data_IF_910966586497
#
_entry.id   IF_910966586497
#
_cell.length_a   1.000
_cell.length_b   1.000
_cell.length_c   1.000
_cell.angle_alpha   90.00
_cell.angle_beta   90.00
_cell.angle_gamma   90.00
#
_symmetry.space_group_name_H-M   'P 1'
#
loop_
_entity.id
_entity.type
_entity.pdbx_description
1 polymer ?
#
# COMPACT_ATOMS: atom_id res chain seq x y z
N UNK A 1 7.96 41.75 -46.86
CA UNK A 1 6.91 41.10 -46.57
C UNK A 1 7.89 39.68 -46.07
N UNK A 2 8.97 39.86 -45.02
CA UNK A 2 8.83 38.89 -43.48
C UNK A 2 8.95 37.59 -44.37
N UNK A 3 10.20 37.25 -43.95
CA UNK A 3 10.28 35.81 -43.34
C UNK A 3 10.56 35.97 -41.52
N UNK A 4 10.56 34.56 -41.21
CA UNK A 4 10.14 34.39 -39.93
C UNK A 4 11.63 34.24 -39.60
N UNK A 5 12.28 34.64 -38.96
CA UNK A 5 13.87 34.38 -38.10
C UNK A 5 13.48 32.95 -37.24
N UNK A 6 13.80 31.99 -36.93
CA UNK A 6 14.12 30.96 -36.19
C UNK A 6 15.15 30.74 -35.91
N UNK A 7 15.78 31.86 -34.90
CA UNK A 7 17.26 32.18 -34.37
C UNK A 7 16.81 31.67 -32.82
N UNK A 8 17.03 30.51 -32.41
CA UNK A 8 17.94 31.07 -31.33
C UNK A 8 16.43 30.01 -30.07
N UNK A 9 16.49 29.26 -29.49
CA UNK A 9 16.33 29.39 -28.12
C UNK A 9 16.47 27.22 -27.89
N UNK A 10 17.11 27.05 -26.35
CA UNK A 10 17.10 25.68 -26.06
C UNK A 10 18.44 25.25 -26.05
N UNK A 11 19.68 26.08 -25.49
CA UNK A 11 20.81 25.06 -24.90
C UNK A 11 20.45 25.00 -23.14
N UNK A 12 19.42 24.09 -23.26
CA UNK A 12 19.37 23.31 -21.44
C UNK A 12 20.08 22.61 -21.23
N UNK A 13 20.84 22.67 -20.58
CA UNK A 13 21.49 22.25 -19.36
C UNK A 13 20.94 20.95 -19.21
N UNK A 14 21.40 19.76 -19.41
CA UNK A 14 20.61 18.72 -18.33
C UNK A 14 21.10 18.58 -16.86
N UNK A 15 19.75 19.30 -16.63
CA UNK A 15 19.28 19.44 -14.97
C UNK A 15 19.21 17.72 -14.35
N UNK A 16 20.69 17.77 -13.47
CA UNK A 16 20.80 16.20 -12.80
C UNK A 16 19.11 16.19 -11.50
N UNK A 17 18.39 15.64 -12.15
CA UNK A 17 17.08 15.42 -11.40
C UNK A 17 17.87 14.50 -9.72
N UNK A 18 17.22 15.27 -8.56
CA UNK A 18 17.58 14.73 -7.67
C UNK A 18 16.71 13.03 -7.45
N UNK A 19 17.38 12.54 -7.02
CA UNK A 19 17.18 11.00 -6.53
C UNK A 19 15.94 11.15 -5.50
N UNK A 20 14.69 11.71 -5.79
CA UNK A 20 13.40 11.66 -4.76
C UNK A 20 13.93 9.85 -4.56
N UNK A 21 13.97 9.70 -3.12
CA UNK A 21 13.91 8.72 -2.29
C UNK A 21 12.28 8.28 -1.74
N UNK A 22 11.99 7.03 -3.15
CA UNK A 22 10.83 6.99 -2.60
C UNK A 22 10.44 5.59 -1.55
N UNK A 23 11.36 6.04 -0.11
CA UNK A 23 11.22 5.50 0.74
C UNK A 23 9.69 5.70 1.73
N UNK A 24 9.44 4.38 1.92
CA UNK A 24 8.16 4.77 2.68
C UNK A 24 6.44 5.04 2.50
N UNK A 25 5.97 5.01 1.52
CA UNK A 25 4.39 4.35 1.68
C UNK A 25 4.10 3.67 2.80
N UNK A 26 3.50 3.88 4.00
CA UNK A 26 3.23 2.42 5.06
C UNK A 26 2.18 1.39 4.19
N UNK A 27 2.99 0.31 4.26
CA UNK A 27 1.74 -1.20 4.00
C UNK A 27 0.03 -0.86 4.67
N UNK A 28 -0.22 -1.06 4.07
CA UNK A 28 -2.54 -0.79 4.05
C UNK A 28 -2.09 -1.72 5.21
N UNK A 29 -1.59 -3.07 5.57
CA UNK A 29 -1.31 -3.93 6.15
C UNK A 29 -1.51 -3.53 7.97
N UNK A 30 -0.86 -2.39 7.91
CA UNK A 30 -0.83 -1.87 9.42
C UNK A 30 -1.62 -1.47 9.99
N UNK A 31 -2.65 -1.12 8.98
CA UNK A 31 -3.96 -0.66 9.51
C UNK A 31 -5.20 -1.16 9.70
N UNK A 32 -5.14 -2.52 9.32
CA UNK A 32 -6.39 -3.20 9.22
C UNK A 32 -6.24 -4.06 10.50
N UNK A 33 -5.00 -4.24 10.87
CA UNK A 33 -4.78 -4.79 12.50
C UNK A 33 -5.20 -3.98 14.02
N UNK A 34 -5.29 -2.36 13.20
CA UNK A 34 -5.70 -2.09 14.41
C UNK A 34 -7.09 -2.02 14.22
N UNK A 35 -7.83 -1.89 13.55
CA UNK A 35 -9.07 -2.15 13.77
C UNK A 35 -10.16 -3.22 14.92
N UNK A 36 -9.70 -4.10 14.35
CA UNK A 36 -10.31 -5.82 15.07
C UNK A 36 -9.72 -5.38 16.23
N UNK A 37 -8.68 -4.68 17.17
CA UNK A 37 -8.49 -4.64 18.69
C UNK A 37 -9.83 -3.54 19.17
N UNK A 38 -10.19 -3.01 18.42
CA UNK A 38 -11.40 -1.87 19.12
C UNK A 38 -12.51 -2.79 19.40
N UNK A 39 -12.92 -3.82 18.16
CA UNK A 39 -14.07 -4.16 18.04
C UNK A 39 -14.29 -4.86 19.45
N UNK A 40 -13.42 -5.62 20.09
CA UNK A 40 -13.54 -6.42 20.97
C UNK A 40 -13.34 -5.74 22.28
N UNK A 41 -13.09 -4.50 22.35
CA UNK A 41 -13.31 -3.44 23.31
C UNK A 41 -14.71 -2.97 24.03
N UNK A 42 -15.12 -2.67 22.50
CA UNK A 42 -16.73 -1.59 22.91
C UNK A 42 -17.35 -2.99 23.45
N UNK A 43 -17.40 -4.05 22.74
CA UNK A 43 -18.47 -5.11 23.37
C UNK A 43 -18.52 -5.62 24.74
N UNK A 44 -17.31 -5.88 24.92
CA UNK A 44 -16.97 -6.21 26.35
C UNK A 44 -17.41 -5.15 27.64
N UNK A 45 -17.19 -3.93 27.06
CA UNK A 45 -17.64 -2.95 28.18
C UNK A 45 -19.20 -2.62 27.85
N UNK A 46 -19.91 -2.98 26.88
CA UNK A 46 -21.50 -2.87 26.81
C UNK A 46 -22.07 -4.01 27.49
N UNK A 47 -21.34 -5.41 27.43
CA UNK A 47 -22.00 -6.31 28.33
C UNK A 47 -21.41 -6.20 30.06
N UNK A 48 -20.33 -5.42 30.41
CA UNK A 48 -20.39 -5.36 31.18
C UNK A 48 -21.38 -3.90 32.31
N UNK A 49 -21.97 -3.11 31.28
CA UNK A 49 -22.82 -1.90 31.25
C UNK A 49 -24.49 -2.59 31.73
N UNK A 50 -24.48 -3.40 30.97
CA UNK A 50 -25.85 -4.76 31.35
C UNK A 50 -26.21 -5.14 32.10
N UNK A 51 -24.45 -5.82 33.09
CA UNK A 51 -24.94 -6.38 33.98
C UNK A 51 -24.95 -5.46 34.89
N UNK A 52 -24.52 -4.26 35.24
CA UNK A 52 -24.64 -3.39 36.03
C UNK A 52 -25.89 -2.61 36.63
N UNK A 53 -26.88 -2.42 34.81
CA UNK A 53 -28.13 -2.21 35.08
C UNK A 53 -29.03 -2.84 35.20
N UNK A 54 -29.05 -4.56 34.76
CA UNK A 54 -29.37 -5.23 35.19
C UNK A 54 -29.56 -5.67 37.73
N UNK A 55 -28.55 -5.50 37.63
CA UNK A 55 -28.60 -5.27 39.49
C UNK A 55 -28.73 -4.40 39.70
N UNK A 56 -28.91 -2.95 39.15
CA UNK A 56 -29.90 -1.99 40.00
C UNK A 56 -31.13 -1.70 39.46
N UNK A 57 -31.61 -2.74 38.70
CA UNK A 57 -33.07 -3.23 38.58
C UNK A 57 -33.23 -4.43 39.67
N UNK A 58 -32.51 -5.21 39.98
CA UNK A 58 -32.82 -6.04 40.72
C UNK A 58 -32.85 -5.72 42.46
N UNK A 59 -31.96 -4.34 42.40
CA UNK A 59 -32.51 -3.86 43.76
C UNK A 59 -33.45 -2.79 43.76
N UNK A 60 -34.38 -2.19 42.68
CA UNK A 60 -35.20 -1.38 42.87
C UNK A 60 -36.75 -2.28 42.76
N UNK A 61 -37.22 -2.82 42.74
CA UNK A 61 -38.26 -3.96 42.37
C UNK A 61 -38.50 -4.71 43.84
N UNK A 62 -39.92 -5.04 44.36
CA UNK A 62 -40.62 -3.84 45.32
C UNK A 62 -40.52 -4.43 46.44
N UNK A 63 -39.71 -4.08 47.27
CA UNK A 63 -39.99 -3.67 49.10
C UNK A 63 -41.27 -2.89 48.95
N UNK A 64 -42.68 -3.14 48.50
CA UNK A 64 -43.49 -2.20 48.94
C UNK A 64 -44.56 -2.97 49.12
N UNK A 65 -44.52 -3.25 50.19
CA UNK A 65 -45.38 -4.20 51.63
C UNK A 65 -45.75 -3.21 52.54
N UNK A 66 -46.61 -2.52 52.00
CA UNK A 66 -47.49 -2.07 53.22
C UNK A 66 -47.20 -1.89 54.09
N UNK A 67 -47.12 -0.44 55.10
CA UNK A 67 -47.52 -0.27 56.17
C UNK A 67 -48.88 1.23 55.82
N UNK A 68 -49.76 0.96 56.59
CA UNK A 68 -51.14 2.13 56.21
C UNK A 68 -51.12 3.04 56.95
N UNK A 69 -50.96 4.57 56.66
CA UNK A 69 -51.03 5.47 57.46
C UNK A 69 -52.43 5.55 58.85
N UNK A 70 -51.34 4.87 59.89
CA UNK A 70 -52.49 4.91 61.06
C UNK A 70 -53.22 6.65 61.41
N UNK A 71 -54.23 6.63 61.03
CA UNK A 71 -54.81 7.72 61.70
C UNK A 71 -54.59 7.64 62.74
N UNK A 72 -53.76 8.52 63.96
CA UNK A 72 -53.66 8.88 65.21
C UNK A 72 -54.41 9.74 65.81
N UNK A 73 -55.99 9.19 65.73
CA UNK A 73 -56.87 10.10 66.52
C UNK A 73 -56.42 10.11 67.71
N UNK A 74 -55.95 11.81 68.14
CA UNK A 74 -55.76 12.01 68.99
C UNK A 74 -56.88 12.53 70.12
N UNK A 75 -57.80 11.56 70.77
CA UNK A 75 -58.37 11.31 71.70
C UNK A 75 -57.85 11.65 72.62
N UNK A 76 -58.13 12.94 73.27
CA UNK A 76 -58.10 13.80 74.05
C UNK A 76 -58.90 13.08 75.40
N UNK A 77 -58.36 12.25 76.22
CA UNK A 77 -59.64 11.92 77.36
C UNK A 77 -60.05 13.02 77.86
N UNK A 78 -60.78 13.96 77.57
CA UNK A 78 -61.78 15.07 78.48
C UNK A 78 -62.19 14.31 79.89
N UNK A 79 -61.43 13.89 80.94
CA UNK A 79 -61.78 13.97 82.09
C UNK A 79 -62.99 15.38 82.45
N UNK A 80 -64.24 14.84 82.84
CA UNK A 80 -65.04 16.05 83.71
C UNK A 80 -64.23 16.32 84.76
N UNK A 81 -64.26 17.26 84.87
CA UNK A 81 -63.80 18.12 86.15
C UNK A 81 -65.10 17.90 87.17
N UNK A 82 -64.59 17.32 88.06
CA UNK A 82 -66.19 16.78 88.90
C UNK A 82 -66.06 17.76 89.52
N UNK A 83 -67.13 19.20 89.23
CA UNK A 83 -67.81 19.64 89.65
C UNK A 83 -68.84 19.16 90.34
N UNK A 84 -68.91 18.43 91.95
CA UNK A 84 -70.02 18.92 92.32
C UNK A 84 -69.53 19.10 93.95
N UNK A 85 -70.15 20.32 93.74
CA UNK A 85 -71.44 20.38 95.20
C UNK A 85 -71.56 19.36 96.12
N UNK A 86 -71.20 20.22 97.45
CA UNK A 86 -71.81 19.52 98.38
C UNK A 86 -71.49 20.43 99.62
N UNK A 87 -72.42 20.84 100.25
CA UNK A 87 -72.79 21.25 101.52
C UNK A 87 -72.40 21.91 102.45
N UNK A 88 -72.77 23.33 102.45
CA UNK A 88 -72.70 23.90 103.50
C UNK A 88 -73.66 23.15 104.88
N UNK A 89 -73.08 23.08 105.97
CA UNK A 89 -73.83 22.96 107.21
C UNK A 89 -74.07 23.74 108.11
N UNK A 90 -75.28 24.22 107.95
CA UNK A 90 -75.94 24.98 108.49
C UNK A 90 -76.30 24.66 110.20
N UNK A 91 -75.79 25.95 110.47
CA UNK A 91 -75.50 26.01 112.10
C UNK A 91 -76.44 24.87 112.91
N UNK A 92 -76.00 24.32 114.01
CA UNK A 92 -76.89 24.03 114.52
C UNK A 92 -76.62 22.69 115.76
N UNK A 93 -76.58 22.82 116.83
CA UNK A 93 -76.75 22.21 117.92
C UNK A 93 -75.89 21.09 118.38
N UNK A 94 -75.40 21.41 119.88
CA UNK A 94 -74.71 20.15 120.35
C UNK A 94 -75.34 18.39 120.13
N UNK A 95 -74.16 18.02 120.82
CA UNK A 95 -74.01 16.69 121.64
C UNK A 95 -74.29 15.38 120.46
N UNK A 96 -72.82 15.05 120.41
CA UNK A 96 -72.84 13.57 120.82
C UNK A 96 -71.54 12.77 120.54
N UNK A 97 -71.01 12.26 120.84
CA UNK A 97 -69.48 11.38 121.19
C UNK A 97 -69.06 10.60 120.29
N UNK A 98 -67.90 10.87 119.94
CA UNK A 98 -67.42 9.51 118.47
C UNK A 98 -67.36 8.83 118.50
N UNK A 99 -68.37 8.00 117.40
CA UNK A 99 -68.51 6.60 117.88
C UNK A 99 -67.05 6.13 117.02
N UNK A 100 -66.38 5.27 117.60
CA UNK A 100 -64.92 4.48 117.48
C UNK A 100 -64.96 4.30 115.79
N UNK A 101 -65.98 3.54 114.99
CA UNK A 101 -66.06 3.41 113.65
C UNK A 101 -65.90 4.62 112.68
N UNK A 102 -66.25 5.96 112.93
CA UNK A 102 -66.46 6.98 112.27
C UNK A 102 -64.79 6.95 111.91
N UNK A 103 -64.00 7.07 112.82
CA UNK A 103 -62.48 7.31 112.28
C UNK A 103 -61.71 6.26 112.18
N UNK A 104 -62.38 4.92 111.96
CA UNK A 104 -61.53 4.00 110.91
C UNK A 104 -62.06 3.85 109.58
N UNK A 105 -63.29 4.63 109.36
CA UNK A 105 -63.90 5.06 107.88
C UNK A 105 -63.23 5.82 107.34
N UNK A 106 -63.09 7.02 108.31
CA UNK A 106 -62.13 8.04 107.63
C UNK A 106 -60.65 7.62 107.22
N UNK A 107 -60.10 6.72 107.91
CA UNK A 107 -58.65 6.41 108.00
C UNK A 107 -58.68 5.36 106.82
N UNK A 108 -59.29 4.36 106.46
CA UNK A 108 -59.30 3.28 105.51
C UNK A 108 -59.88 4.64 103.92
N UNK A 109 -60.68 5.49 104.11
CA UNK A 109 -60.77 6.48 102.86
C UNK A 109 -59.44 7.42 103.08
N UNK A 110 -58.99 7.84 103.89
CA UNK A 110 -57.42 8.40 103.31
C UNK A 110 -56.24 7.13 102.83
N UNK A 111 -56.42 5.73 103.43
CA UNK A 111 -55.14 4.84 102.86
C UNK A 111 -55.64 4.49 101.40
N UNK A 112 -57.19 4.73 101.07
CA UNK A 112 -57.73 4.47 99.02
C UNK A 112 -57.31 5.55 98.71
N UNK A 113 -57.22 6.98 99.44
CA UNK A 113 -56.84 7.99 98.71
C UNK A 113 -55.18 7.79 98.43
N UNK A 114 -54.85 7.93 99.32
CA UNK A 114 -52.96 7.41 99.50
C UNK A 114 -52.70 6.74 97.90
N UNK A 115 -53.50 5.47 98.11
CA UNK A 115 -52.98 4.23 97.20
C UNK A 115 -53.39 5.07 95.71
N UNK A 116 -54.35 5.43 95.61
CA UNK A 116 -55.19 5.96 94.64
C UNK A 116 -54.24 6.86 94.01
N UNK A 117 -53.76 8.00 94.99
CA UNK A 117 -52.99 9.29 94.51
C UNK A 117 -51.08 8.57 93.84
N UNK A 118 -51.22 7.73 94.66
CA UNK A 118 -49.78 7.10 94.14
C UNK A 118 -49.93 6.45 93.19
N UNK A 119 -50.84 5.33 92.63
CA UNK A 119 -50.90 4.46 91.43
C UNK A 119 -51.59 5.80 90.28
N UNK A 120 -52.09 6.85 90.67
CA UNK A 120 -52.56 7.84 89.87
C UNK A 120 -50.89 8.56 89.57
N UNK A 121 -50.06 9.13 90.33
CA UNK A 121 -48.95 9.48 90.42
C UNK A 121 -47.73 8.36 89.47
N UNK A 122 -47.61 6.93 89.66
CA UNK A 122 -47.04 6.31 88.67
C UNK A 122 -47.74 5.71 87.26
N UNK A 123 -49.03 6.14 87.07
CA UNK A 123 -49.93 5.82 85.96
C UNK A 123 -49.14 7.18 85.01
N UNK A 124 -49.04 8.64 85.64
CA UNK A 124 -48.23 9.75 84.84
C UNK A 124 -47.71 9.43 84.67
N UNK A 125 -46.20 8.68 85.43
CA UNK A 125 -45.06 8.98 84.98
C UNK A 125 -44.80 7.84 83.72
N UNK A 126 -45.58 6.51 83.71
CA UNK A 126 -45.39 5.89 82.43
C UNK A 126 -46.46 6.55 81.30
N UNK A 127 -47.33 6.93 81.46
CA UNK A 127 -47.65 8.02 80.45
C UNK A 127 -46.95 9.19 79.60
N UNK A 128 -46.33 9.73 80.64
CA UNK A 128 -44.57 10.49 80.47
C UNK A 128 -43.98 9.63 79.58
N UNK A 129 -43.06 8.86 80.37
CA UNK A 129 -42.21 7.66 79.38
C UNK A 129 -42.85 7.39 78.23
N UNK A 130 -44.18 7.09 78.00
CA UNK A 130 -44.62 6.16 76.67
C UNK A 130 -44.51 7.28 75.53
N UNK A 131 -44.63 8.55 76.41
CA UNK A 131 -45.31 9.48 75.23
C UNK A 131 -43.30 10.03 74.76
N UNK A 132 -42.63 10.22 75.93
CA UNK A 132 -41.02 10.90 75.49
C UNK A 132 -40.50 9.20 74.49
N UNK A 133 -40.91 7.95 75.08
CA UNK A 133 -40.23 6.98 73.66
C UNK A 133 -41.20 7.30 72.58
N UNK A 134 -42.27 7.68 72.16
CA UNK A 134 -43.02 7.99 71.24
C UNK A 134 -42.54 8.56 70.57
N UNK A 135 -42.20 10.02 71.15
CA UNK A 135 -41.18 10.97 70.52
C UNK A 135 -39.98 10.69 70.03
N UNK A 136 -39.21 9.97 70.71
CA UNK A 136 -37.87 9.75 70.63
C UNK A 136 -37.84 8.75 68.99
N UNK A 137 -38.94 7.65 69.43
CA UNK A 137 -39.15 6.92 67.95
C UNK A 137 -39.49 7.83 66.95
N UNK A 138 -40.51 8.44 67.00
CA UNK A 138 -40.92 9.53 65.96
C UNK A 138 -39.54 10.43 65.61
N UNK A 139 -38.96 11.29 65.94
CA UNK A 139 -37.81 11.52 66.05
C UNK A 139 -36.60 10.79 64.58
N UNK A 140 -36.66 9.53 65.27
CA UNK A 140 -35.49 8.74 64.97
C UNK A 140 -36.13 8.07 63.24
N UNK A 141 -37.33 7.60 63.33
CA UNK A 141 -38.48 7.89 62.12
C UNK A 141 -38.24 9.07 61.02
N UNK A 142 -38.09 10.05 61.45
CA UNK A 142 -38.01 11.57 60.71
C UNK A 142 -36.56 11.64 60.65
N UNK A 143 -35.71 11.48 61.22
CA UNK A 143 -34.11 11.06 60.43
C UNK A 143 -33.44 10.26 59.81
N UNK A 144 -34.54 9.58 59.52
CA UNK A 144 -34.28 8.02 59.06
C UNK A 144 -34.61 8.25 57.72
N UNK A 145 -36.29 9.30 57.24
CA UNK A 145 -36.87 9.48 56.24
C UNK A 145 -35.95 10.80 55.50
N UNK A 146 -35.35 11.69 56.13
CA UNK A 146 -34.85 12.46 55.67
C UNK A 146 -33.37 12.32 55.44
N UNK A 147 -32.73 11.59 56.27
CA UNK A 147 -31.69 11.15 55.43
C UNK A 147 -31.47 9.68 54.20
N UNK A 148 -32.94 9.18 54.71
CA UNK A 148 -33.61 8.42 53.04
C UNK A 148 -33.96 9.37 51.35
N UNK A 149 -34.62 10.23 51.98
CA UNK A 149 -34.73 11.17 50.64
C UNK A 149 -33.27 11.88 50.59
N UNK A 150 -32.58 12.18 51.15
CA UNK A 150 -30.97 12.54 51.08
C UNK A 150 -30.32 11.74 49.86
N UNK A 151 -30.80 10.06 50.08
CA UNK A 151 -30.05 9.46 49.73
C UNK A 151 -30.45 8.92 48.18
N UNK A 152 -31.64 9.27 48.37
CA UNK A 152 -33.04 9.12 46.98
C UNK A 152 -31.97 10.16 46.08
N UNK A 153 -32.49 11.72 46.57
CA UNK A 153 -31.83 12.88 45.34
C UNK A 153 -31.02 12.49 44.94
N UNK A 154 -29.82 12.27 45.82
CA UNK A 154 -28.23 12.21 45.05
C UNK A 154 -28.17 10.88 43.96
N UNK A 155 -28.73 9.73 44.48
CA UNK A 155 -29.35 9.15 43.47
C UNK A 155 -30.08 9.61 41.97
N UNK A 156 -30.70 9.80 42.50
CA UNK A 156 -32.01 11.02 41.27
C UNK A 156 -30.79 11.56 40.47
N UNK A 157 -29.91 12.34 41.22
CA UNK A 157 -28.83 13.52 40.40
C UNK A 157 -27.71 12.23 39.51
N UNK A 158 -27.64 11.41 40.07
CA UNK A 158 -26.49 10.67 39.36
C UNK A 158 -27.11 9.50 38.30
N UNK A 159 -27.95 9.21 38.39
CA UNK A 159 -28.88 8.95 37.25
C UNK A 159 -28.96 9.66 35.97
N UNK A 160 -29.47 10.86 36.23
CA UNK A 160 -29.64 12.03 35.56
C UNK A 160 -28.22 12.11 34.63
N UNK A 161 -27.26 12.15 35.48
CA UNK A 161 -26.04 12.33 34.99
C UNK A 161 -25.60 11.54 34.16
N UNK A 162 -25.69 10.48 34.70
CA UNK A 162 -25.85 9.01 33.63
C UNK A 162 -26.32 8.86 32.46
N UNK A 163 -27.77 9.53 32.47
CA UNK A 163 -28.40 9.74 31.01
C UNK A 163 -27.99 10.58 30.30
N UNK A 164 -27.10 11.88 30.49
CA UNK A 164 -26.56 12.51 29.62
C UNK A 164 -25.61 12.48 29.30
N UNK A 165 -24.72 11.66 29.95
CA UNK A 165 -22.98 10.92 29.34
C UNK A 165 -23.83 9.99 28.51
N UNK A 166 -24.81 8.74 28.70
CA UNK A 166 -25.06 8.16 27.39
C UNK A 166 -25.71 8.57 26.15
N UNK A 167 -26.52 9.76 26.58
CA UNK A 167 -26.68 10.33 25.17
C UNK A 167 -25.52 11.17 24.73
N UNK A 168 -24.60 11.35 25.35
CA UNK A 168 -23.47 12.07 24.57
C UNK A 168 -22.48 11.36 24.12
N UNK A 169 -22.53 9.97 24.33
CA UNK A 169 -22.10 8.58 24.21
C UNK A 169 -22.40 8.23 22.24
N UNK A 170 -23.70 8.23 22.92
CA UNK A 170 -24.66 8.16 21.62
C UNK A 170 -24.76 8.59 20.63
N UNK A 171 -24.92 9.83 20.81
CA UNK A 171 -24.24 10.98 19.85
C UNK A 171 -22.82 10.46 19.35
N UNK A 172 -22.02 10.42 20.00
CA UNK A 172 -20.57 10.34 19.38
C UNK A 172 -20.25 9.35 18.76
N UNK A 173 -21.22 7.91 19.18
CA UNK A 173 -21.21 6.75 18.14
C UNK A 173 -21.94 7.08 17.12
N UNK A 174 -22.77 7.80 17.02
CA UNK A 174 -23.86 7.89 15.96
C UNK A 174 -22.65 8.75 14.84
N UNK A 175 -22.23 10.11 15.34
CA UNK A 175 -20.73 10.97 14.68
C UNK A 175 -19.98 9.93 14.13
N UNK A 176 -19.56 8.86 14.84
CA UNK A 176 -18.47 7.79 14.33
C UNK A 176 -19.07 7.05 13.29
N UNK A 177 -19.94 6.69 13.34
CA UNK A 177 -20.69 5.70 12.14
C UNK A 177 -21.04 6.82 11.17
N UNK A 178 -21.32 7.96 11.24
CA UNK A 178 -21.09 8.92 9.62
C UNK A 178 -19.91 8.98 9.13
N UNK A 179 -18.73 8.86 9.97
CA UNK A 179 -17.51 9.06 9.58
C UNK A 179 -17.03 7.91 8.98
N UNK A 180 -17.00 6.50 9.30
CA UNK A 180 -16.83 5.34 8.66
C UNK A 180 -17.50 5.10 7.69
N UNK A 181 -18.50 5.35 7.23
CA UNK A 181 -19.51 5.10 6.11
C UNK A 181 -18.87 6.20 5.37
N UNK A 182 -18.28 7.51 5.53
CA UNK A 182 -17.64 8.30 4.70
C UNK A 182 -16.37 8.12 3.99
N UNK A 183 -15.65 7.63 5.43
CA UNK A 183 -14.04 7.17 4.58
C UNK A 183 -14.64 5.33 3.86
N UNK A 184 -15.26 4.72 4.54
CA UNK A 184 -15.47 3.65 2.98
C UNK A 184 -15.99 4.32 1.63
N UNK A 185 -16.69 5.26 2.10
CA UNK A 185 -17.24 5.94 0.07
C UNK A 185 -16.28 6.82 -0.53
N UNK A 186 -14.99 7.24 0.01
CA UNK A 186 -13.59 7.68 -0.23
C UNK A 186 -12.76 6.55 -0.65
N UNK A 187 -12.59 5.34 0.41
CA UNK A 187 -11.82 4.34 -0.36
C UNK A 187 -12.43 3.61 -1.57
N UNK A 188 -13.69 3.57 -1.73
CA UNK A 188 -14.33 3.09 -2.76
C UNK A 188 -14.18 3.63 -3.74
N UNK A 189 -13.96 5.34 -3.66
CA UNK A 189 -13.93 6.05 -5.11
C UNK A 189 -12.47 6.21 -5.28
N UNK A 190 -11.66 5.98 -4.43
CA UNK A 190 -10.01 6.06 -4.60
C UNK A 190 -10.00 4.91 -5.51
N UNK A 191 -10.26 3.16 -4.87
CA UNK A 191 -10.42 1.91 -5.52
C UNK A 191 -10.80 2.12 -6.90
N UNK A 192 -12.07 2.60 -7.35
CA UNK A 192 -12.12 2.70 -8.56
C UNK A 192 -11.55 3.82 -9.40
N UNK A 193 -10.75 5.19 -9.26
CA UNK A 193 -9.78 6.17 -9.09
C UNK A 193 -8.35 5.20 -9.47
N UNK A 194 -8.04 4.42 -8.87
CA UNK A 194 -6.83 3.38 -9.13
C UNK A 194 -6.60 2.72 -10.00
N UNK A 195 -8.36 1.74 -10.17
CA UNK A 195 -8.89 0.61 -11.35
C UNK A 195 -8.69 1.61 -12.99
N UNK A 196 -9.02 3.17 -12.84
CA UNK A 196 -9.06 3.59 -13.96
C UNK A 196 -7.78 4.06 -14.35
N UNK A 197 -6.97 4.14 -13.43
CA UNK A 197 -5.08 5.14 -13.70
C UNK A 197 -4.24 3.80 -14.55
N UNK A 198 -5.20 2.49 -13.50
CA UNK A 198 -3.97 1.59 -14.12
C UNK A 198 -4.64 1.18 -15.23
N UNK A 199 -5.88 0.85 -16.11
CA UNK A 199 -6.35 0.44 -17.14
C UNK A 199 -5.88 1.54 -18.11
N UNK A 200 -5.56 2.99 -17.92
CA UNK A 200 -4.84 4.06 -18.78
C UNK A 200 -3.35 3.68 -19.07
N UNK A 201 -2.97 3.11 -18.13
CA UNK A 201 -1.77 2.76 -17.53
C UNK A 201 -1.49 1.55 -18.65
N UNK A 202 -1.80 0.75 -18.44
CA UNK A 202 -2.18 -0.60 -19.71
C UNK A 202 -2.12 -0.22 -21.11
N UNK A 203 -2.85 0.69 -21.41
CA UNK A 203 -3.51 0.95 -22.60
C UNK A 203 -2.12 2.07 -23.45
N UNK A 204 -1.30 2.87 -22.35
CA UNK A 204 0.06 3.53 -22.80
C UNK A 204 0.80 2.63 -22.93
N UNK A 205 0.63 1.71 -22.08
CA UNK A 205 2.07 0.54 -22.21
C UNK A 205 1.91 0.42 -23.68
N UNK A 206 0.44 -0.25 -24.08
CA UNK A 206 -0.12 -1.11 -25.42
C UNK A 206 0.59 -0.26 -26.16
N UNK A 207 0.24 1.06 -26.22
CA UNK A 207 0.43 1.56 -26.96
C UNK A 207 1.59 2.56 -28.03
N UNK A 208 2.60 2.35 -27.18
CA UNK A 208 4.12 2.56 -26.76
C UNK A 208 4.86 1.10 -27.01
N UNK A 209 4.06 0.17 -26.90
CA UNK A 209 5.13 -1.21 -27.59
C UNK A 209 4.93 -1.36 -28.71
N UNK A 210 3.46 -0.76 -29.52
CA UNK A 210 3.13 -1.25 -31.19
C UNK A 210 3.77 0.11 -31.71
N UNK A 211 4.01 1.63 -31.26
CA UNK A 211 4.92 2.47 -31.40
C UNK A 211 6.40 1.97 -32.00
N UNK A 212 6.89 1.34 -30.68
CA UNK A 212 7.94 0.92 -30.70
C UNK A 212 8.65 -0.25 -31.90
N UNK A 213 7.38 -1.27 -31.90
CA UNK A 213 7.43 -2.21 -33.10
C UNK A 213 7.53 -1.52 -34.33
N UNK A 214 6.67 -0.53 -34.66
CA UNK A 214 6.34 0.05 -36.17
C UNK A 214 7.53 1.29 -35.91
N UNK A 215 8.77 1.38 -35.10
CA UNK A 215 9.90 2.26 -35.23
C UNK A 215 10.67 1.08 -36.09
N UNK A 216 11.05 -0.31 -35.64
CA UNK A 216 11.85 -1.25 -35.75
C UNK A 216 11.18 -1.38 -36.98
N UNK A 217 10.05 -1.62 -37.29
CA UNK A 217 10.21 -2.00 -38.57
C UNK A 217 10.60 -0.66 -39.99
N UNK A 218 10.32 0.41 -39.26
CA UNK A 218 11.15 1.40 -40.03
C UNK A 218 12.31 1.24 -40.31
N UNK A 219 13.08 1.18 -39.11
CA UNK A 219 14.53 0.74 -39.43
C UNK A 219 15.23 -0.02 -39.95
N UNK A 220 14.61 -1.41 -39.57
CA UNK A 220 14.90 -2.19 -40.75
C UNK A 220 14.64 -2.36 -42.32
N UNK A 221 13.93 -1.47 -42.53
CA UNK A 221 13.59 -0.92 -43.92
C UNK A 221 14.62 0.00 -44.33
N UNK A 222 15.30 0.93 -43.41
CA UNK A 222 15.80 2.15 -43.64
C UNK A 222 17.47 1.39 -43.44
N UNK A 223 17.53 0.25 -43.03
CA UNK A 223 18.81 -0.61 -42.81
C UNK A 223 18.85 -1.12 -44.50
N UNK A 224 17.84 -1.86 -44.58
CA UNK A 224 17.58 -2.31 -45.93
C UNK A 224 18.35 -1.60 -47.06
N UNK A 225 17.39 -0.44 -47.36
CA UNK A 225 17.53 1.07 -48.04
C UNK A 225 19.16 1.83 -48.36
N UNK A 226 19.94 1.42 -46.91
CA UNK A 226 20.55 1.95 -46.89
C UNK A 226 22.15 0.66 -47.42
N UNK A 227 21.49 -0.41 -47.11
CA UNK A 227 22.37 -1.62 -47.65
C UNK A 227 22.32 -1.84 -49.19
N UNK A 228 21.19 -1.51 -49.71
CA UNK A 228 21.09 -1.39 -51.07
C UNK A 228 21.33 -0.69 -51.93
N UNK A 229 21.86 0.87 -50.82
CA UNK A 229 22.22 1.74 -51.92
C UNK A 229 23.48 1.91 -51.74
N UNK A 230 24.41 0.96 -50.27
CA UNK A 230 25.90 1.02 -50.18
C UNK A 230 25.85 -0.21 -51.19
N UNK A 231 25.56 -1.54 -51.58
CA UNK A 231 25.69 -2.13 -52.79
C UNK A 231 25.44 -1.71 -54.18
N UNK A 232 24.92 -0.91 -54.38
CA UNK A 232 24.54 0.13 -55.65
C UNK A 232 26.31 0.82 -55.60
N UNK A 233 25.81 1.72 -55.26
CA UNK A 233 27.96 2.76 -54.94
C UNK A 233 28.80 1.56 -54.94
N UNK A 234 29.03 0.35 -54.55
CA UNK A 234 30.17 -0.27 -54.49
C UNK A 234 30.60 -1.06 -55.97
N UNK A 235 28.76 -1.47 -56.73
CA UNK A 235 29.25 -2.34 -58.05
C UNK A 235 29.41 -0.66 -58.82
N UNK A 236 28.93 0.55 -58.98
CA UNK A 236 29.41 1.70 -59.64
C UNK A 236 30.61 1.99 -59.71
N UNK A 237 31.42 1.70 -58.01
CA UNK A 237 32.61 1.75 -57.83
C UNK A 237 33.48 0.79 -58.76
N UNK A 238 32.80 -0.62 -58.72
CA UNK A 238 33.48 -1.39 -59.35
C UNK A 238 33.71 -1.46 -60.59
N UNK A 239 32.58 -0.86 -61.36
CA UNK A 239 32.66 -0.79 -62.99
C UNK A 239 33.84 0.37 -63.22
N UNK A 240 33.57 1.72 -62.68
CA UNK A 240 34.55 2.51 -62.65
C UNK A 240 36.12 1.86 -62.65
N UNK A 241 36.82 1.56 -61.53
CA UNK A 241 37.80 1.07 -61.12
C UNK A 241 38.01 0.13 -62.70
N UNK A 242 36.99 -0.87 -62.68
CA UNK A 242 37.53 -1.99 -64.07
C UNK A 242 37.54 -1.33 -65.52
N UNK A 243 36.95 0.12 -65.39
CA UNK A 243 37.24 0.32 -66.30
C UNK A 243 38.52 1.79 -66.64
N UNK A 244 38.62 2.15 -65.83
CA UNK A 244 39.87 2.90 -65.08
C UNK A 244 41.66 1.75 -65.79
N UNK A 245 41.16 0.65 -65.26
CA UNK A 245 42.32 -0.35 -65.24
C UNK A 245 42.60 -1.06 -66.35
N UNK A 246 41.50 -1.40 -66.99
CA UNK A 246 41.35 -1.67 -68.91
C UNK A 246 41.43 -0.30 -69.35
N UNK A 247 41.38 0.75 -68.95
CA UNK A 247 42.12 2.31 -69.66
C UNK A 247 43.49 2.20 -69.50
N UNK A 248 43.82 1.87 -68.38
CA UNK A 248 45.17 2.17 -67.63
C UNK A 248 46.21 1.36 -68.64
N UNK A 249 45.68 0.14 -68.72
CA UNK A 249 46.88 -1.16 -69.00
C UNK A 249 47.12 -0.87 -70.84
N UNK A 250 45.42 -0.33 -71.69
CA UNK A 250 45.63 0.03 -73.03
C UNK A 250 46.47 0.62 -73.33
N UNK A 251 46.33 1.97 -72.20
CA UNK A 251 47.83 3.21 -72.53
C UNK A 251 48.98 2.73 -72.21
N UNK A 252 49.48 1.87 -71.12
CA UNK A 252 50.63 1.35 -71.06
C UNK A 252 50.88 0.25 -72.26
N UNK A 253 50.02 -0.28 -73.16
CA UNK A 253 50.01 -1.02 -74.29
C UNK A 253 50.58 -0.69 -75.29
N UNK A 254 50.14 1.28 -75.86
CA UNK A 254 50.80 1.61 -76.68
C UNK A 254 51.95 1.82 -77.27
N UNK A 255 52.24 2.18 -78.12
CA UNK A 255 53.67 2.20 -78.70
C UNK A 255 54.45 3.36 -77.63
N UNK A 256 54.01 4.34 -77.38
CA UNK A 256 54.16 5.52 -76.80
C UNK A 256 55.00 5.35 -75.39
N UNK A 257 54.62 4.30 -74.98
CA UNK A 257 55.11 3.65 -73.28
C UNK A 257 56.29 2.61 -73.76
N UNK A 258 55.99 2.06 -74.76
CA UNK A 258 56.68 0.99 -74.95
C UNK A 258 57.93 0.73 -76.15
N UNK A 259 58.42 2.02 -76.52
CA UNK A 259 59.00 2.57 -77.04
C UNK A 259 60.10 2.69 -76.54
N UNK A 260 59.97 3.53 -75.57
CA UNK A 260 60.93 4.61 -74.46
C UNK A 260 61.35 3.60 -73.23
N UNK A 261 60.76 2.40 -73.07
CA UNK A 261 60.98 1.76 -71.87
C UNK A 261 61.77 0.89 -72.33
N UNK A 262 61.74 -0.30 -74.14
CA UNK A 262 62.76 -0.53 -74.65
C UNK A 262 64.27 -0.30 -74.71
N UNK A 263 64.30 1.23 -74.71
CA UNK A 263 65.46 1.73 -74.54
C UNK A 263 65.96 1.49 -73.67
N UNK A 264 65.49 2.35 -72.26
CA UNK A 264 65.80 2.24 -71.43
C UNK A 264 66.41 0.74 -70.94
N UNK A 265 65.56 -0.34 -71.13
CA UNK A 265 66.36 -1.51 -70.85
C UNK A 265 67.18 -2.10 -71.23
N UNK A 266 67.57 -1.19 -72.71
CA UNK A 266 68.97 -1.90 -73.60
C UNK A 266 70.09 -1.49 -72.84
N UNK A 267 69.85 0.13 -72.18
CA UNK A 267 71.19 0.09 -71.27
C UNK A 267 71.75 -0.18 -70.50
N UNK A 268 70.92 -1.25 -69.75
CA UNK A 268 70.67 -2.10 -68.47
C UNK A 268 71.66 -3.30 -68.65
N UNK A 269 72.98 -3.72 -68.43
CA UNK A 269 73.66 -5.31 -69.08
C UNK A 269 73.01 -6.27 -68.40
N UNK A 270 71.84 -6.80 -68.15
CA UNK A 270 71.13 -7.77 -67.44
C UNK A 270 70.67 -9.06 -68.22
N UNK A 271 70.39 -10.12 -67.68
CA UNK A 271 70.01 -11.54 -68.21
C UNK A 271 68.94 -11.74 -69.18
N UNK A 272 68.78 -12.03 -69.90
CA UNK A 272 67.72 -12.53 -71.04
C UNK A 272 66.60 -12.68 -70.22
N UNK A 273 66.30 -13.80 -69.81
CA UNK A 273 65.44 -13.95 -68.30
C UNK A 273 64.72 -12.72 -67.21
N UNK A 274 65.82 -12.01 -66.52
CA UNK A 274 65.90 -11.05 -65.85
C UNK A 274 64.97 -9.63 -66.67
N UNK A 275 65.51 -9.46 -67.73
CA UNK A 275 65.00 -8.21 -68.58
C UNK A 275 63.90 -8.18 -68.98
N UNK A 276 63.22 -9.72 -69.16
CA UNK A 276 61.54 -9.98 -69.37
C UNK A 276 61.08 -9.45 -68.36
N UNK A 277 61.32 -9.92 -66.66
CA UNK A 277 60.59 -9.86 -65.90
C UNK A 277 61.04 -8.43 -65.58
N UNK A 278 61.70 -7.41 -65.68
CA UNK A 278 61.82 -6.67 -65.37
C UNK A 278 60.90 -5.36 -66.11
N UNK A 279 60.83 -6.01 -67.65
CA UNK A 279 59.49 -5.32 -68.45
C UNK A 279 58.26 -5.86 -68.04
N UNK A 280 58.07 -6.44 -67.74
CA UNK A 280 56.99 -6.78 -66.74
C UNK A 280 56.41 -5.79 -65.53
N UNK A 281 57.55 -5.88 -64.76
CA UNK A 281 57.25 -5.61 -63.30
C UNK A 281 57.10 -3.98 -63.53
N UNK A 282 57.81 -3.50 -64.75
CA UNK A 282 58.01 -2.10 -64.62
C UNK A 282 56.76 -1.63 -65.14
N UNK A 283 56.25 -2.05 -66.17
CA UNK A 283 54.96 -1.85 -66.69
C UNK A 283 53.71 -2.20 -65.82
N UNK A 284 54.04 -3.49 -65.18
CA UNK A 284 53.24 -3.44 -63.62
C UNK A 284 53.03 -1.68 -62.69
N UNK A 285 54.45 -1.54 -62.73
CA UNK A 285 54.54 -0.45 -61.54
C UNK A 285 53.57 0.89 -62.08
N UNK A 286 54.48 1.03 -63.96
CA UNK A 286 53.51 2.16 -64.50
C UNK A 286 52.04 2.33 -64.31
N UNK A 287 51.47 0.86 -65.01
CA UNK A 287 49.84 0.96 -64.77
C UNK A 287 49.56 1.06 -63.47
N UNK A 288 50.12 0.72 -62.32
CA UNK A 288 49.51 1.07 -60.48
C UNK A 288 49.89 2.59 -60.35
N UNK A 289 50.86 3.49 -61.49
CA UNK A 289 51.14 4.20 -60.70
C UNK A 289 49.68 5.19 -61.63
N UNK A 290 49.71 4.98 -63.26
CA UNK A 290 48.80 5.62 -63.57
C UNK A 290 47.38 5.42 -63.30
N UNK A 291 46.82 3.92 -62.80
CA UNK A 291 45.66 4.39 -61.61
C UNK A 291 45.94 4.78 -60.34
N UNK A 292 46.60 5.33 -59.69
CA UNK A 292 47.08 6.37 -58.45
C UNK A 292 46.32 7.60 -58.94
N UNK A 293 47.14 8.00 -59.97
CA UNK A 293 46.71 9.27 -60.40
C UNK A 293 45.45 9.87 -60.83
N UNK A 294 44.84 8.53 -62.26
CA UNK A 294 44.05 8.87 -62.72
C UNK A 294 42.28 8.96 -61.89
N UNK A 295 42.81 7.43 -60.32
CA UNK A 295 41.84 7.57 -59.34
C UNK A 295 41.72 8.93 -58.36
N UNK A 296 42.74 9.52 -58.43
CA UNK A 296 43.00 10.93 -57.26
C UNK A 296 41.86 11.71 -58.04
N UNK A 297 42.07 12.07 -59.98
CA UNK A 297 41.83 12.62 -60.48
C UNK A 297 39.80 12.41 -60.86
N UNK A 298 39.58 11.23 -60.78
CA UNK A 298 38.32 10.89 -60.80
C UNK A 298 37.54 11.22 -59.58
N UNK A 299 37.87 10.87 -58.81
CA UNK A 299 37.44 11.32 -57.43
C UNK A 299 37.77 12.96 -57.57
N UNK A 300 37.90 14.03 -57.91
CA UNK A 300 37.92 15.53 -58.01
C UNK A 300 36.67 15.44 -58.61
N UNK A 301 37.11 14.76 -59.98
CA UNK A 301 35.59 15.20 -60.93
C UNK A 301 34.10 14.71 -60.65
N UNK A 302 34.59 13.90 -59.51
CA UNK A 302 33.02 13.39 -58.62
C UNK A 302 32.27 11.87 -59.51
N UNK A 303 33.44 11.60 -60.57
CA UNK A 303 32.69 10.34 -60.92
C UNK A 303 33.11 9.23 -60.22
N UNK A 304 33.87 9.23 -59.23
CA UNK A 304 34.48 8.14 -58.28
C UNK A 304 34.22 8.51 -57.12
N UNK A 305 33.35 7.83 -55.59
CA UNK A 305 32.68 8.16 -54.95
C UNK A 305 34.08 7.13 -53.44
N UNK A 306 35.14 8.35 -52.86
CA UNK A 306 35.46 8.10 -51.85
C UNK A 306 35.68 6.92 -50.51
N UNK A 307 33.98 6.85 -50.71
CA UNK A 307 33.36 6.00 -49.70
C UNK A 307 33.73 4.77 -49.99
N UNK A 308 34.59 4.12 -50.86
CA UNK A 308 35.05 2.24 -51.35
C UNK A 308 36.62 2.58 -51.40
N UNK A 309 36.85 2.32 -50.42
CA UNK A 309 38.65 2.07 -49.83
C UNK A 309 38.72 0.52 -50.86
N UNK A 310 40.11 -0.09 -51.16
CA UNK A 310 40.31 -0.82 -51.59
C UNK A 310 39.79 -2.16 -50.53
N UNK A 311 40.20 -1.54 -49.28
CA UNK A 311 39.55 -2.77 -48.16
C UNK A 311 38.18 -3.47 -48.11
N UNK A 312 37.12 -3.06 -48.36
CA UNK A 312 36.20 -3.72 -48.61
C UNK A 312 35.89 -4.88 -50.02
N UNK A 313 37.06 -4.59 -50.66
CA UNK A 313 37.08 -5.29 -51.53
C UNK A 313 38.14 -6.55 -51.39
N UNK A 314 38.85 -6.04 -50.56
CA UNK A 314 39.93 -6.85 -50.30
C UNK A 314 39.46 -8.10 -49.15
N UNK A 315 38.73 -7.45 -48.50
CA UNK A 315 37.91 -8.23 -47.54
C UNK A 315 37.33 -9.64 -48.22
N UNK A 316 36.08 -8.94 -49.24
CA UNK A 316 36.10 -9.99 -49.65
C UNK A 316 36.00 -11.01 -50.64
N UNK A 317 37.34 -10.52 -51.37
CA UNK A 317 38.14 -11.64 -52.02
C UNK A 317 38.78 -12.37 -50.99
N UNK A 318 39.34 -11.52 -49.71
CA UNK A 318 40.32 -12.64 -48.53
C UNK A 318 38.99 -13.38 -48.21
N UNK A 319 37.82 -13.16 -48.25
CA UNK A 319 36.83 -14.45 -47.89
C UNK A 319 36.50 -15.53 -48.73
N UNK A 320 36.30 -15.07 -50.32
CA UNK A 320 36.23 -15.84 -51.07
C UNK A 320 37.81 -17.11 -51.00
N UNK A 321 38.88 -16.44 -50.71
CA UNK A 321 39.99 -17.30 -50.83
C UNK A 321 40.24 -18.27 -49.30
N UNK A 322 39.79 -17.77 -48.37
CA UNK A 322 39.67 -18.39 -47.28
C UNK A 322 38.95 -19.03 -47.45
N UNK A 323 37.65 -19.53 -47.50
CA UNK A 323 36.29 -20.22 -48.49
C UNK A 323 36.68 -21.44 -49.54
N UNK A 324 37.25 -20.70 -50.51
CA UNK A 324 38.22 -21.52 -51.24
C UNK A 324 39.24 -22.33 -50.74
N UNK A 325 40.31 -22.14 -50.06
CA UNK A 325 40.54 -23.16 -48.91
C UNK A 325 40.40 -23.79 -48.00
N UNK A 326 38.95 -23.95 -47.69
CA UNK A 326 38.43 -24.53 -46.93
C UNK A 326 37.88 -25.78 -47.72
N UNK A 327 37.11 -25.21 -48.71
CA UNK A 327 36.17 -26.33 -49.46
C UNK A 327 37.67 -27.17 -49.96
N UNK A 328 38.53 -26.88 -50.43
CA UNK A 328 39.83 -27.34 -50.84
C UNK A 328 40.29 -28.38 -50.00
N UNK A 329 40.39 -28.07 -48.88
CA UNK A 329 40.74 -28.69 -48.03
C UNK A 329 40.02 -29.87 -47.13
N UNK A 330 38.39 -29.16 -47.34
CA UNK A 330 37.23 -30.45 -46.87
C UNK A 330 37.56 -31.76 -48.19
N UNK A 331 37.86 -31.45 -49.19
CA UNK A 331 38.15 -31.98 -50.86
C UNK A 331 39.32 -33.54 -50.56
N UNK A 332 40.29 -32.76 -50.16
CA UNK A 332 41.57 -33.31 -49.85
C UNK A 332 41.46 -34.31 -48.63
N UNK A 333 40.43 -33.82 -47.77
CA UNK A 333 40.40 -35.12 -46.46
C UNK A 333 39.36 -36.15 -47.38
N UNK A 334 38.47 -35.41 -47.92
CA UNK A 334 37.39 -37.03 -48.73
C UNK A 334 38.20 -37.90 -49.45
N UNK A 335 38.82 -37.24 -50.16
CA UNK A 335 39.86 -38.04 -51.24
C UNK A 335 41.13 -38.79 -50.25
N UNK A 336 41.44 -38.36 -49.65
CA UNK A 336 42.10 -39.24 -48.28
C UNK A 336 41.68 -40.40 -47.62
N UNK A 337 40.26 -40.21 -46.97
CA UNK A 337 39.31 -40.91 -46.28
C UNK A 337 38.87 -42.07 -47.50
N UNK A 338 38.62 -41.71 -48.96
CA UNK A 338 37.89 -42.85 -49.28
C UNK A 338 39.13 -43.77 -50.16
N UNK A 339 40.53 -43.34 -49.64
CA UNK A 339 42.12 -44.48 -50.21
C UNK A 339 41.74 -45.19 -48.97
N UNK A 340 41.37 -44.72 -48.03
CA UNK A 340 41.52 -45.65 -46.41
C UNK A 340 40.72 -46.58 -46.92
N UNK A 341 39.40 -46.42 -46.90
CA UNK A 341 38.16 -46.94 -46.96
C UNK A 341 38.21 -48.09 -48.42
N UNK A 342 38.91 -48.11 -49.21
CA UNK A 342 38.78 -48.91 -50.29
C UNK A 342 38.90 -49.98 -49.87
N UNK A 343 38.50 -51.23 -50.08
CA UNK A 343 38.85 -52.82 -49.02
C UNK A 343 39.66 -53.37 -50.49
N UNK A 344 40.59 -53.62 -49.75
CA UNK A 344 42.09 -54.64 -50.31
C UNK A 344 41.11 -55.81 -51.15
N UNK A 345 40.62 -55.27 -52.56
CA UNK A 345 39.95 -56.45 -53.25
C UNK A 345 41.46 -57.35 -53.65
N UNK A 346 42.07 -57.89 -52.28
CA UNK A 346 43.03 -58.97 -53.42
C UNK A 346 42.25 -60.22 -54.03
N UNK A 347 43.12 -60.45 -54.96
CA UNK A 347 42.65 -61.12 -56.38
C UNK A 347 42.95 -62.52 -55.20
N UNK A 348 41.73 -63.10 -55.18
CA UNK A 348 42.18 -64.92 -54.79
C UNK A 348 42.67 -65.76 -55.98
N UNK A 349 44.17 -65.47 -56.51
CA UNK A 349 44.25 -66.19 -57.64
C UNK A 349 44.33 -67.99 -56.82
N UNK A 350 43.05 -68.74 -57.11
CA UNK A 350 43.01 -70.03 -57.15
C UNK A 350 43.68 -71.00 -58.66
N UNK A 351 44.91 -71.28 -57.84
CA UNK A 351 45.90 -72.03 -58.88
C UNK A 351 45.43 -72.98 -58.62
N UNK A 352 44.61 -74.37 -59.14
CA UNK A 352 44.29 -75.88 -58.82
C UNK A 352 45.00 -76.07 -60.13
N UNK A 353 46.50 -76.75 -59.37
CA UNK A 353 47.43 -77.68 -60.47
C UNK A 353 46.51 -78.90 -60.44
N UNK A 354 45.93 -79.24 -61.46
CA UNK A 354 45.92 -80.62 -62.17
C UNK A 354 47.05 -81.46 -62.54
N UNK A 355 47.43 -82.65 -62.19
CA UNK A 355 48.27 -83.14 -62.19
C UNK A 355 48.12 -84.99 -61.86
N UNK A 356 47.86 -85.58 -62.91
CA UNK A 356 47.51 -87.48 -62.65
C UNK A 356 46.83 -87.68 -61.71
#
# INVERSE_FOLDING_TARGET
MLEPDFGSLMEGEPGLMPHGTWNLVPSPSRFLHGISHVGNSVSSWLESGRQLTSRAQELVAPGILASEPMQNTLGVPYFPSAGNELARPDEGGLHNVPHPGVLENIATAFQRQEVINRVHSQLGTVNYLVNVANYMKHKHVEQAVVEGHRQLHRLCDNVQRQAVVIDDLNNSVQSLSVEVDLQRQVSDRLSTSLDAQQALLDASILENREAIEKQNSVLAKQQEMVNNLLQQRLRHDFYVDSVLVGFCAYVCNTFLVKFPLKIALTVIPVNRRTKKWLDGFTRLMLVLSLIKILKTWSIKCGLHNSVGGLTPYMRKALQLLVSSLQNHREGLVARFKRKTNSPNKRPATSTTLDLC
#
